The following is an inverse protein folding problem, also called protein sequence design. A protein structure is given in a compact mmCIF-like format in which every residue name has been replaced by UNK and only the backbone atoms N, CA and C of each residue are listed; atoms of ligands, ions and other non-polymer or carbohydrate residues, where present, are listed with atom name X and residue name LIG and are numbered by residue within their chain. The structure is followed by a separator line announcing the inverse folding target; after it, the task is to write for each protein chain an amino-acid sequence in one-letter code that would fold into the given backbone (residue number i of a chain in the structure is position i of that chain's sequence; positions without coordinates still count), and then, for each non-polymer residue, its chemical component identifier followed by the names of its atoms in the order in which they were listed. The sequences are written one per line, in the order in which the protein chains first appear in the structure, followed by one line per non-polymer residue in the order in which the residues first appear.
data_IF_208232909962
#
_entry.id   IF_208232909962
#
_cell.length_a   1.000
_cell.length_b   1.000
_cell.length_c   1.000
_cell.angle_alpha   90.00
_cell.angle_beta   90.00
_cell.angle_gamma   90.00
#
_symmetry.space_group_name_H-M   'P 1'
#
loop_
_entity.id
_entity.type
_entity.pdbx_description
1 polymer ?
#
# COMPACT_ATOMS: atom_id res chain seq x y z
N UNK A 1 -21.16 10.39 -10.19
CA UNK A 1 -19.65 10.15 -10.81
C UNK A 1 -18.62 11.11 -9.76
N UNK A 2 -18.10 10.48 -8.43
CA UNK A 2 -16.97 10.89 -8.28
C UNK A 2 -15.73 11.79 -9.64
N UNK A 3 -15.26 12.73 -9.52
CA UNK A 3 -13.96 13.07 -10.04
C UNK A 3 -13.05 11.92 -9.58
N UNK A 4 -12.10 11.35 -10.23
CA UNK A 4 -11.08 10.70 -9.64
C UNK A 4 -10.38 11.52 -8.80
N UNK A 5 -10.16 12.22 -7.60
CA UNK A 5 -9.35 13.69 -7.08
C UNK A 5 -7.40 13.45 -7.84
N UNK A 6 -7.59 13.91 -8.10
CA UNK A 6 -6.09 13.70 -8.57
C UNK A 6 -5.48 13.87 -7.26
N UNK A 7 -4.24 13.15 -6.92
CA UNK A 7 -3.81 12.83 -5.83
C UNK A 7 -2.99 14.21 -5.82
N UNK A 8 -4.16 15.12 -5.36
CA UNK A 8 -3.06 16.27 -4.59
C UNK A 8 -2.62 15.88 -3.37
N UNK A 9 -1.25 16.89 -3.17
CA UNK A 9 -0.18 16.75 -2.07
C UNK A 9 -0.91 17.15 -0.58
N UNK A 10 -1.85 17.57 -0.58
CA UNK A 10 -2.29 18.06 0.32
C UNK A 10 -3.38 17.33 0.56
N UNK A 11 -4.10 16.98 1.56
CA UNK A 11 -5.41 16.85 2.02
C UNK A 11 -6.11 17.88 2.12
N UNK A 12 -7.58 17.47 1.51
CA UNK A 12 -8.27 19.10 1.35
C UNK A 12 -9.75 17.97 1.60
N UNK A 13 -10.63 18.65 2.18
CA UNK A 13 -12.12 18.39 2.47
C UNK A 13 -12.93 18.08 1.22
N UNK A 14 -14.63 18.10 1.01
CA UNK A 14 -14.81 18.11 -0.39
C UNK A 14 -14.98 19.61 -0.74
N UNK A 15 -14.88 21.09 -0.02
CA UNK A 15 -14.91 22.20 -0.55
C UNK A 15 -13.63 22.48 -0.81
N UNK A 16 -12.71 21.68 -1.04
CA UNK A 16 -11.26 22.03 -1.54
C UNK A 16 -10.81 22.86 -0.20
N UNK A 17 -10.88 22.43 0.98
CA UNK A 17 -10.37 23.22 2.07
C UNK A 17 -9.20 22.68 2.59
N UNK A 18 -7.99 23.02 2.79
CA UNK A 18 -6.90 22.12 3.34
C UNK A 18 -7.03 21.84 4.43
N UNK A 19 -7.02 20.54 5.16
CA UNK A 19 -7.14 19.60 6.30
C UNK A 19 -5.58 19.35 7.00
N UNK A 20 -5.40 19.62 8.32
CA UNK A 20 -4.46 19.20 9.11
C UNK A 20 -5.10 17.84 9.98
N UNK A 21 -4.16 17.14 9.47
CA UNK A 21 -4.82 15.64 10.22
C UNK A 21 -4.61 15.84 11.66
N UNK A 22 -5.07 14.94 12.02
CA UNK A 22 -5.74 14.65 13.76
C UNK A 22 -4.11 13.97 14.11
N UNK A 23 -3.96 14.38 15.37
CA UNK A 23 -2.49 13.73 15.52
C UNK A 23 -2.92 12.51 16.12
N UNK A 24 -1.96 11.49 15.94
CA UNK A 24 -2.39 10.40 16.89
C UNK A 24 -2.87 10.60 18.18
N UNK A 25 -2.19 11.08 18.80
CA UNK A 25 -2.85 11.64 20.55
C UNK A 25 -3.89 12.17 20.65
N UNK A 26 -4.57 12.84 19.98
CA UNK A 26 -6.01 13.60 19.22
C UNK A 26 -6.62 12.72 19.41
N UNK A 27 -6.56 11.54 18.42
CA UNK A 27 -7.18 10.13 18.09
C UNK A 27 -7.88 9.32 19.36
N UNK A 28 -7.26 9.26 20.22
CA UNK A 28 -7.75 8.15 21.24
C UNK A 28 -8.76 9.99 22.07
N UNK A 29 -8.39 11.17 22.17
CA UNK A 29 -9.80 11.89 22.91
C UNK A 29 -11.07 12.01 22.25
N UNK A 30 -11.24 12.02 20.38
CA UNK A 30 -12.16 11.80 20.13
C UNK A 30 -13.40 10.59 20.32
N UNK A 31 -12.65 9.64 21.17
CA UNK A 31 -13.01 8.30 20.93
C UNK A 31 -13.92 8.11 22.41
N UNK A 32 -12.91 8.56 23.09
CA UNK A 32 -13.60 8.14 24.68
C UNK A 32 -15.60 8.58 25.37
N UNK A 33 -16.14 9.71 24.31
CA UNK A 33 -16.93 9.85 24.61
C UNK A 33 -18.21 8.79 24.61
N UNK A 34 -18.35 7.99 23.85
CA UNK A 34 -19.27 7.15 23.62
C UNK A 34 -18.73 5.43 23.65
N UNK A 35 -18.95 4.41 24.78
CA UNK A 35 -17.73 4.22 25.36
C UNK A 35 -17.54 2.63 25.09
N UNK A 36 -18.28 1.82 23.77
CA UNK A 36 -18.06 0.33 23.34
C UNK A 36 -18.27 0.18 21.73
N UNK A 37 -18.71 0.55 21.39
CA UNK A 37 -18.88 0.50 19.72
C UNK A 37 -17.35 1.27 19.01
N UNK A 38 -16.50 2.00 19.79
CA UNK A 38 -14.88 2.62 19.17
C UNK A 38 -14.58 2.22 19.30
N UNK A 39 -14.39 1.21 20.45
CA UNK A 39 -13.23 0.17 20.41
C UNK A 39 -12.50 -0.75 18.98
N UNK A 40 -13.40 -1.15 18.58
CA UNK A 40 -13.02 -1.57 17.21
C UNK A 40 -12.28 -0.59 16.00
N UNK A 41 -13.08 0.57 15.88
CA UNK A 41 -12.59 2.16 15.27
C UNK A 41 -11.01 2.38 15.81
N UNK A 42 -11.18 2.54 17.25
CA UNK A 42 -9.38 2.90 17.60
C UNK A 42 -8.69 2.03 17.51
N UNK A 43 -8.93 0.55 17.49
CA UNK A 43 -7.73 -0.52 17.13
C UNK A 43 -7.67 -0.35 15.47
N UNK A 44 -8.48 -0.18 14.94
CA UNK A 44 -8.00 0.55 13.46
C UNK A 44 -7.14 1.16 12.98
N UNK A 45 -7.99 2.79 13.49
CA UNK A 45 -6.80 3.80 13.57
C UNK A 45 -6.02 3.76 14.16
N UNK A 46 -5.60 2.96 15.32
CA UNK A 46 -4.40 2.71 16.10
C UNK A 46 -3.87 1.90 15.02
N UNK A 47 -3.95 1.00 14.27
CA UNK A 47 -3.05 0.20 13.38
C UNK A 47 -2.64 0.88 12.31
N UNK A 48 -3.53 1.94 11.89
CA UNK A 48 -3.62 3.10 10.80
C UNK A 48 -2.15 3.98 11.48
N UNK A 49 -2.22 4.41 12.26
CA UNK A 49 -1.53 4.88 12.82
C UNK A 49 -0.09 4.81 13.13
N UNK A 50 -0.18 3.52 13.37
CA UNK A 50 1.28 3.11 13.73
C UNK A 50 1.68 2.58 12.71
N UNK A 51 1.22 2.22 11.13
CA UNK A 51 1.95 2.19 10.11
C UNK A 51 2.59 3.51 9.96
N UNK A 52 2.39 4.91 10.22
CA UNK A 52 2.51 6.16 10.16
C UNK A 52 3.88 6.59 11.20
N UNK A 53 3.73 5.97 12.55
CA UNK A 53 5.00 6.24 13.37
C UNK A 53 6.22 5.55 12.75
N UNK A 54 6.96 6.86 12.39
CA UNK A 54 8.65 6.46 11.94
C UNK A 54 8.81 5.17 12.87
N UNK A 55 9.24 4.11 13.12
CA UNK A 55 9.63 2.75 13.16
C UNK A 55 10.43 3.79 14.53
N UNK A 56 10.57 3.01 15.83
CA UNK A 56 11.00 3.41 17.06
C UNK A 56 12.24 3.51 16.34
N UNK A 57 13.38 4.07 17.58
CA UNK A 57 14.93 3.57 17.45
C UNK A 57 14.90 2.56 17.83
N UNK A 58 15.54 1.41 17.36
CA UNK A 58 15.61 -0.14 17.49
C UNK A 58 14.74 -0.68 16.89
N UNK A 59 13.46 -0.52 16.11
CA UNK A 59 12.96 -1.06 15.28
C UNK A 59 13.22 -1.00 13.47
N UNK A 60 14.28 -1.84 13.16
CA UNK A 60 14.57 -2.49 11.98
C UNK A 60 13.49 -2.29 10.67
N UNK A 61 13.18 -1.28 10.29
CA UNK A 61 12.21 -1.53 9.11
C UNK A 61 13.25 -1.32 8.33
N UNK A 62 13.67 -3.04 8.00
CA UNK A 62 14.12 -2.77 6.48
C UNK A 62 15.11 -1.95 6.01
N UNK A 63 15.91 -1.44 6.11
CA UNK A 63 16.55 0.01 5.54
C UNK A 63 17.51 -0.33 4.12
N UNK A 64 17.86 -1.88 4.48
CA UNK A 64 18.83 -2.63 3.40
C UNK A 64 17.88 -2.81 2.08
N UNK A 65 16.50 -2.44 1.65
CA UNK A 65 16.12 -2.97 0.42
C UNK A 65 16.42 -1.11 -0.20
N UNK A 66 16.28 -0.28 0.44
CA UNK A 66 16.23 1.48 -0.24
C UNK A 66 17.68 1.89 -0.18
N UNK A 67 18.38 1.44 0.67
CA UNK A 67 20.03 1.36 0.67
C UNK A 67 20.68 0.42 -0.02
N UNK A 68 20.32 -0.15 -0.64
CA UNK A 68 20.88 -1.45 -1.48
C UNK A 68 20.64 -0.72 -2.87
N UNK A 69 19.18 -0.28 -3.26
CA UNK A 69 18.54 0.26 -4.14
C UNK A 69 19.32 1.60 -4.65
N UNK A 70 19.62 2.67 -3.26
CA UNK A 70 20.39 3.62 -3.55
C UNK A 70 22.03 3.48 -3.90
N UNK A 71 22.19 2.05 -2.75
CA UNK A 71 23.91 1.81 -3.14
C UNK A 71 24.23 1.25 -4.33
N UNK A 72 23.25 0.98 -5.21
CA UNK A 72 23.66 0.30 -6.65
C UNK A 72 23.95 1.29 -7.63
N UNK A 73 22.87 2.73 -7.22
CA UNK A 73 22.88 3.29 -8.12
C UNK A 73 24.11 4.17 -8.26
N UNK A 74 24.13 4.67 -6.80
CA UNK A 74 25.38 4.97 -6.05
C UNK A 74 26.83 4.51 -6.37
N UNK A 75 27.38 2.88 -6.88
CA UNK A 75 27.99 2.47 -6.96
C UNK A 75 27.78 2.51 -8.67
N UNK A 76 26.93 1.88 -9.39
CA UNK A 76 27.15 2.50 -10.91
C UNK A 76 27.75 3.75 -11.48
N UNK A 77 27.18 4.59 -10.55
CA UNK A 77 27.27 5.84 -10.75
C UNK A 77 29.11 6.40 -10.68
N UNK A 78 29.10 6.06 -9.49
CA UNK A 78 30.65 6.34 -8.88
C UNK A 78 31.70 5.12 -10.00
N UNK A 79 31.50 4.24 -11.22
CA UNK A 79 32.02 3.33 -11.76
C UNK A 79 32.64 4.35 -13.17
N UNK A 80 31.11 4.56 -13.33
CA UNK A 80 30.75 6.03 -14.38
C UNK A 80 31.73 7.33 -14.59
N UNK A 81 31.67 7.86 -12.99
CA UNK A 81 32.61 8.74 -12.73
C UNK A 81 33.95 8.82 -13.15
N UNK A 82 34.33 7.56 -12.32
CA UNK A 82 35.91 7.08 -12.29
C UNK A 82 36.07 6.87 -13.88
N UNK A 83 35.34 6.21 -14.84
CA UNK A 83 35.53 6.07 -15.58
C UNK A 83 35.45 6.89 -17.09
N UNK A 84 34.89 7.99 -16.83
CA UNK A 84 34.36 8.81 -17.74
C UNK A 84 35.52 9.94 -17.90
N UNK A 85 35.61 10.62 -16.65
CA UNK A 85 36.11 12.01 -15.86
C UNK A 85 37.37 11.53 -15.41
N UNK A 86 38.74 12.47 -15.53
CA UNK A 86 39.54 12.47 -14.23
C UNK A 86 39.73 13.03 -13.42
N UNK A 87 37.99 13.58 -12.43
CA UNK A 87 37.67 13.21 -11.11
C UNK A 87 38.55 12.99 -10.16
N UNK A 88 38.58 13.61 -9.16
CA UNK A 88 39.48 12.94 -7.80
C UNK A 88 38.23 11.96 -7.55
N UNK A 89 38.52 11.24 -7.48
CA UNK A 89 37.14 9.98 -6.99
C UNK A 89 36.62 10.10 -5.73
N UNK A 90 37.07 10.51 -4.43
CA UNK A 90 37.14 11.13 -3.39
C UNK A 90 35.26 12.46 -3.49
N UNK A 91 35.33 13.10 -4.74
CA UNK A 91 34.71 14.12 -4.88
C UNK A 91 33.31 13.27 -5.25
N UNK A 92 33.42 12.42 -6.30
CA UNK A 92 32.16 11.51 -6.59
C UNK A 92 31.36 10.81 -5.83
N UNK A 93 32.26 10.07 -4.92
CA UNK A 93 31.51 9.67 -4.25
C UNK A 93 30.82 10.37 -2.66
N UNK A 94 31.07 11.50 -2.53
CA UNK A 94 30.07 12.29 -1.92
C UNK A 94 28.82 12.78 -2.45
N UNK A 95 28.96 13.02 -3.67
CA UNK A 95 27.62 13.70 -4.42
C UNK A 95 26.69 12.35 -4.76
N UNK A 96 27.57 11.52 -4.80
CA UNK A 96 26.41 10.09 -4.82
C UNK A 96 25.92 10.06 -3.57
N UNK A 97 26.26 9.59 -2.60
CA UNK A 97 25.92 9.90 -0.90
C UNK A 97 24.70 10.89 -0.77
N UNK A 98 25.05 11.63 -1.54
CA UNK A 98 23.90 13.33 -1.56
C UNK A 98 22.95 13.08 -2.46
N UNK A 99 22.72 12.25 -3.27
CA UNK A 99 22.13 11.69 -4.21
C UNK A 99 21.16 10.80 -3.57
N UNK A 100 21.68 9.42 -3.28
CA UNK A 100 20.81 8.41 -2.66
C UNK A 100 20.07 9.28 -0.92
N UNK A 101 21.08 10.42 -0.41
CA UNK A 101 20.12 10.59 0.69
C UNK A 101 19.28 11.71 0.40
N UNK A 102 19.20 12.76 -0.36
CA UNK A 102 18.04 13.71 -1.15
C UNK A 102 17.12 12.47 -1.66
N UNK A 103 17.36 11.32 -2.55
CA UNK A 103 16.24 10.31 -2.81
C UNK A 103 15.18 10.02 -1.64
N UNK A 104 16.35 9.40 -0.52
CA UNK A 104 15.43 8.96 0.57
C UNK A 104 14.25 9.96 1.05
N UNK A 105 15.44 11.33 1.98
CA UNK A 105 14.27 11.93 2.50
C UNK A 105 12.94 12.64 1.60
N UNK A 106 13.19 12.50 0.13
CA UNK A 106 12.32 12.59 -0.41
C UNK A 106 11.29 11.92 -0.67
N UNK A 107 11.83 10.24 -0.65
CA UNK A 107 10.95 8.94 -0.58
C UNK A 107 10.23 8.91 0.48
N UNK A 108 10.93 9.37 1.43
CA UNK A 108 10.14 8.95 3.13
C UNK A 108 9.45 10.36 3.11
N UNK A 109 9.22 12.07 2.67
CA UNK A 109 8.57 12.29 2.82
C UNK A 109 7.23 12.40 2.03
N UNK A 110 7.08 12.23 0.92
CA UNK A 110 5.78 11.52 -0.22
C UNK A 110 4.97 10.72 0.68
N UNK A 111 5.69 9.52 1.89
CA UNK A 111 5.01 8.66 2.30
C UNK A 111 4.11 9.01 3.48
N UNK A 112 4.70 10.27 3.63
CA UNK A 112 4.21 11.10 4.88
C UNK A 112 2.22 12.02 4.90
N UNK A 113 2.54 12.02 3.72
CA UNK A 113 1.17 12.71 3.00
C UNK A 113 0.08 12.06 2.52
N UNK A 114 0.79 10.62 1.96
CA UNK A 114 -0.50 9.57 1.35
C UNK A 114 -1.54 9.04 3.07
N UNK A 115 -0.83 8.36 3.95
CA UNK A 115 -1.35 8.08 5.38
C UNK A 115 -2.50 9.01 5.87
N UNK A 116 -1.61 10.44 6.13
CA UNK A 116 -3.04 11.55 6.81
C UNK A 116 -4.34 11.59 5.90
N UNK A 117 -3.98 12.05 4.15
CA UNK A 117 -5.60 11.44 3.72
C UNK A 117 -6.58 10.40 4.20
N UNK A 118 -5.67 9.34 3.76
CA UNK A 118 -6.26 8.02 4.17
C UNK A 118 -6.96 8.00 5.35
N UNK A 119 -6.16 8.70 6.60
CA UNK A 119 -6.87 8.35 7.84
C UNK A 119 -8.32 9.46 7.69
N UNK A 120 -8.24 10.57 7.29
CA UNK A 120 -8.85 11.76 7.23
C UNK A 120 -10.81 11.38 6.61
N UNK A 121 -9.85 10.26 5.29
CA UNK A 121 -10.87 9.80 4.58
C UNK A 121 -11.68 8.71 5.20
N UNK A 122 -10.73 7.97 6.00
CA UNK A 122 -11.29 6.74 6.74
C UNK A 122 -12.48 7.56 7.99
N UNK A 123 -11.97 8.72 8.56
CA UNK A 123 -13.02 8.93 9.76
C UNK A 123 -14.12 9.18 9.54
N UNK A 124 -14.00 10.39 7.71
CA UNK A 124 -15.45 10.77 7.46
C UNK A 124 -16.01 9.32 6.66
N UNK A 125 -15.97 8.33 6.37
CA UNK A 125 -16.49 7.23 6.23
C UNK A 125 -17.17 6.79 7.40
N UNK A 126 -16.75 6.97 8.32
CA UNK A 126 -16.95 6.21 9.72
C UNK A 126 -18.20 7.39 10.48
N UNK A 127 -18.62 8.71 9.86
CA UNK A 127 -19.50 9.32 10.13
C UNK A 127 -18.60 10.33 11.26
N UNK A 128 -17.09 10.78 11.46
CA UNK A 128 -16.33 11.34 12.08
C UNK A 128 -15.47 12.46 11.24
N UNK A 129 -15.45 13.52 11.52
CA UNK A 129 -14.88 14.48 11.00
C UNK A 129 -13.36 14.74 10.72
N UNK A 130 -12.93 14.42 9.58
CA UNK A 130 -11.15 13.86 9.22
C UNK A 130 -10.17 14.38 9.85
N UNK A 131 -10.71 15.96 10.12
CA UNK A 131 -10.08 17.24 10.91
C UNK A 131 -9.80 17.20 12.78
N UNK A 132 -11.35 16.95 12.74
CA UNK A 132 -11.40 17.84 14.42
C UNK A 132 -11.36 16.11 15.56
N UNK A 133 -12.33 15.20 14.63
CA UNK A 133 -12.82 14.09 15.24
C UNK A 133 -13.98 14.67 15.74
N UNK A 134 -14.79 15.18 15.53
CA UNK A 134 -16.37 15.78 16.21
C UNK A 134 -17.05 14.32 15.05
N UNK A 135 -17.97 14.15 15.39
CA UNK A 135 -19.36 13.19 15.12
C UNK A 135 -20.06 13.64 13.90
N UNK A 136 -20.00 13.39 12.87
CA UNK A 136 -20.63 13.89 11.85
C UNK A 136 -22.60 13.31 11.66
N UNK A 137 -22.63 12.71 12.86
CA UNK A 137 -24.12 12.10 12.91
C UNK A 137 -24.94 12.70 13.14
N UNK A 138 -26.11 13.38 12.79
CA UNK A 138 -27.90 13.82 13.01
C UNK A 138 -27.36 15.03 12.20
N UNK A 139 -26.11 15.46 11.99
CA UNK A 139 -26.11 16.58 10.75
C UNK A 139 -26.98 16.61 9.33
N UNK A 140 -27.52 17.80 9.37
CA UNK A 140 -28.25 17.72 7.96
C UNK A 140 -27.31 18.49 7.00
N UNK A 141 -27.07 17.40 5.92
CA UNK A 141 -26.64 18.24 4.79
C UNK A 141 -27.09 19.26 3.96
N UNK A 142 -26.16 20.15 4.02
CA UNK A 142 -26.26 21.61 2.99
C UNK A 142 -26.81 20.81 1.38
N UNK A 143 -27.01 22.47 0.84
CA UNK A 143 -27.55 21.85 -0.60
C UNK A 143 -26.74 21.25 -1.59
N UNK A 144 -25.32 21.48 -1.23
CA UNK A 144 -24.17 20.72 -1.89
C UNK A 144 -23.92 19.55 -1.46
N UNK A 145 -24.73 18.92 -0.33
CA UNK A 145 -25.06 17.53 -0.19
C UNK A 145 -23.64 17.15 0.64
N UNK A 146 -23.29 18.48 1.58
CA UNK A 146 -21.56 18.32 2.34
C UNK A 146 -22.80 18.45 3.79
N UNK A 147 -21.43 17.89 4.79
CA UNK A 147 -22.16 18.21 6.28
C UNK A 147 -20.86 19.05 6.61
N UNK A 148 -21.13 19.74 7.06
CA UNK A 148 -20.34 20.65 7.37
C UNK A 148 -20.04 20.51 9.26
N UNK A 149 -18.63 20.56 9.63
CA UNK A 149 -18.20 20.04 10.96
C UNK A 149 -18.58 21.41 12.01
N UNK A 150 -19.22 21.69 12.81
CA UNK A 150 -20.11 22.40 13.77
C UNK A 150 -18.21 22.95 14.15
N UNK A 151 -17.56 22.28 14.27
CA UNK A 151 -16.60 22.55 15.70
C UNK A 151 -15.03 23.21 14.86
N UNK A 152 -14.99 22.90 13.48
CA UNK A 152 -13.89 23.14 12.39
C UNK A 152 -14.35 23.59 11.42
N UNK A 153 -15.30 23.59 10.51
CA UNK A 153 -16.20 24.30 9.35
C UNK A 153 -15.62 23.96 8.31
N UNK A 154 -14.60 22.53 8.22
CA UNK A 154 -14.72 21.50 7.20
C UNK A 154 -15.92 20.81 6.66
N UNK A 155 -15.91 20.62 5.53
CA UNK A 155 -17.13 19.88 4.63
C UNK A 155 -16.86 18.87 4.32
N UNK A 156 -17.68 17.91 4.25
CA UNK A 156 -17.62 16.45 3.90
C UNK A 156 -19.16 15.73 3.14
N UNK A 157 -18.97 15.54 2.21
CA UNK A 157 -19.85 14.95 1.42
C UNK A 157 -20.57 13.59 2.20
N UNK A 158 -21.92 13.95 2.67
CA UNK A 158 -22.80 13.08 2.80
C UNK A 158 -22.59 11.73 2.24
N UNK A 159 -22.32 11.68 0.88
CA UNK A 159 -22.50 10.12 0.15
C UNK A 159 -21.46 9.56 0.35
N UNK A 160 -20.31 10.16 1.29
CA UNK A 160 -19.16 9.04 1.53
C UNK A 160 -19.20 8.62 2.57
N UNK A 161 -20.38 9.15 3.81
CA UNK A 161 -20.26 8.55 4.97
C UNK A 161 -21.28 7.39 4.99
N UNK A 162 -20.42 5.77 5.19
CA UNK A 162 -20.73 4.76 5.37
C UNK A 162 -21.51 4.04 6.25
N UNK A 163 -21.92 5.23 7.70
CA UNK A 163 -22.11 4.35 8.72
C UNK A 163 -23.63 4.48 8.71
N UNK A 164 -24.72 4.88 8.14
CA UNK A 164 -25.80 4.22 8.31
C UNK A 164 -26.47 3.08 7.74
N UNK A 165 -25.65 2.62 6.73
CA UNK A 165 -25.42 1.50 6.17
C UNK A 165 -24.99 0.30 6.99
N UNK A 166 -24.41 0.66 8.09
CA UNK A 166 -23.59 -0.49 9.30
C UNK A 166 -24.61 -0.86 10.06
N UNK A 167 -25.34 -0.18 10.83
CA UNK A 167 -26.16 0.16 12.15
C UNK A 167 -27.11 -1.18 11.65
N UNK A 168 -27.66 -1.24 10.89
CA UNK A 168 -28.74 -1.98 10.37
C UNK A 168 -28.33 -3.30 9.90
N UNK A 169 -26.97 -3.80 10.21
CA UNK A 169 -26.19 -5.41 9.88
C UNK A 169 -25.83 -5.86 10.76
N UNK A 170 -25.70 -7.24 11.29
CA UNK A 170 -25.23 -8.22 12.64
C UNK A 170 -24.25 -8.03 12.37
N UNK A 171 -23.33 -7.40 13.30
CA UNK A 171 -21.92 -7.96 13.00
C UNK A 171 -21.33 -9.28 13.14
N UNK A 172 -21.15 -9.93 12.59
CA UNK A 172 -20.18 -11.34 11.94
C UNK A 172 -19.42 -11.30 12.33
N UNK A 173 -19.18 -12.07 13.95
CA UNK A 173 -17.66 -12.08 14.52
C UNK A 173 -16.78 -12.32 13.38
N UNK A 174 -15.76 -11.91 13.33
CA UNK A 174 -14.53 -12.12 12.42
C UNK A 174 -14.02 -13.13 13.30
N UNK A 175 -13.54 -14.25 12.66
CA UNK A 175 -12.96 -15.24 13.58
C UNK A 175 -11.74 -14.32 13.50
N UNK A 176 -11.14 -15.08 15.14
CA UNK A 176 -10.05 -14.44 15.43
C UNK A 176 -9.01 -15.13 15.37
N UNK A 177 -8.52 -14.33 14.52
CA UNK A 177 -7.06 -15.17 13.99
C UNK A 177 -6.02 -15.42 14.62
N UNK A 178 -5.69 -16.51 15.13
CA UNK A 178 -4.36 -17.07 16.08
C UNK A 178 -3.12 -16.48 15.52
N UNK A 179 -2.85 -15.33 16.68
CA UNK A 179 -1.23 -14.52 17.18
C UNK A 179 -0.36 -15.25 16.68
N UNK A 180 -0.49 -16.69 16.62
CA UNK A 180 0.31 -17.42 16.32
C UNK A 180 1.34 -17.64 15.27
N UNK A 181 0.11 -17.55 14.62
CA UNK A 181 0.79 -17.85 13.24
C UNK A 181 1.19 -16.68 12.24
N UNK A 182 1.21 -15.16 12.86
CA UNK A 182 1.74 -14.30 12.39
C UNK A 182 3.12 -13.88 12.69
N UNK A 183 3.62 -14.62 13.81
CA UNK A 183 4.95 -14.68 14.60
C UNK A 183 5.87 -15.88 13.03
N UNK A 184 5.88 -17.05 12.89
CA UNK A 184 6.33 -17.61 12.37
C UNK A 184 7.17 -17.52 10.62
N UNK A 185 5.89 -16.12 10.46
CA UNK A 185 6.27 -15.65 8.71
C UNK A 185 7.27 -14.47 8.93
N UNK A 186 7.70 -13.74 9.68
CA UNK A 186 8.41 -12.49 10.02
C UNK A 186 7.46 -11.41 9.40
N UNK A 187 6.55 -11.78 9.26
CA UNK A 187 5.28 -10.79 8.65
C UNK A 187 4.71 -9.73 9.55
N UNK A 188 4.49 -8.95 10.44
CA UNK A 188 4.21 -8.21 11.21
C UNK A 188 5.07 -6.58 10.85
N UNK A 189 6.11 -6.63 9.85
CA UNK A 189 6.30 -5.52 9.16
C UNK A 189 5.71 -5.26 7.67
N UNK A 190 5.23 -6.56 7.42
CA UNK A 190 4.33 -6.25 6.13
C UNK A 190 3.19 -6.00 5.96
N UNK A 191 2.34 -5.91 7.07
CA UNK A 191 1.07 -5.45 7.22
C UNK A 191 0.67 -4.35 7.06
N UNK A 192 1.28 -2.93 7.53
CA UNK A 192 1.16 -1.91 7.40
C UNK A 192 1.05 -1.26 5.51
N UNK A 193 0.89 -2.08 5.13
CA UNK A 193 1.12 -2.04 3.23
C UNK A 193 -0.45 -3.06 2.84
N UNK A 194 -0.63 -3.50 3.62
CA UNK A 194 -1.86 -4.67 3.07
C UNK A 194 -3.38 -3.52 3.41
N UNK A 195 -3.55 -2.12 3.32
CA UNK A 195 -4.21 -1.10 3.54
C UNK A 195 -4.24 -0.73 2.19
N UNK A 196 -5.81 -0.44 1.61
CA UNK A 196 -6.04 0.24 0.54
C UNK A 196 -7.02 0.66 0.98
N UNK A 197 -7.43 2.02 0.13
CA UNK A 197 -9.30 2.96 -0.23
C UNK A 197 -9.96 1.64 -0.47
N UNK A 198 -11.19 1.79 -0.09
CA UNK A 198 -12.15 1.12 -0.93
C UNK A 198 -12.80 2.20 -1.96
N UNK A 199 -13.93 2.09 -2.19
CA UNK A 199 -14.44 3.14 -3.39
C UNK A 199 -15.43 4.38 -2.25
N UNK A 200 -15.79 4.14 -1.08
CA UNK A 200 -16.12 4.82 -0.59
C UNK A 200 -14.94 5.66 0.00
N UNK A 201 -14.09 5.68 0.09
CA UNK A 201 -12.57 6.25 0.03
C UNK A 201 -11.96 5.33 1.53
N UNK A 202 -12.75 4.56 2.51
CA UNK A 202 -12.26 4.01 3.28
C UNK A 202 -11.22 3.09 3.58
N UNK A 203 -10.43 3.19 4.51
CA UNK A 203 -9.40 2.38 5.01
C UNK A 203 -9.94 0.68 5.25
N UNK A 204 -9.08 -0.31 3.95
CA UNK A 204 -9.30 -1.64 4.10
C UNK A 204 -8.59 -2.52 4.29
N UNK A 205 -9.11 -3.53 5.00
CA UNK A 205 -7.51 -4.18 4.67
C UNK A 205 -7.79 -5.26 3.74
N UNK A 206 -6.70 -5.31 2.36
CA UNK A 206 -6.45 -6.13 1.11
C UNK A 206 -5.56 -7.28 1.68
N UNK A 207 -6.15 -8.66 1.08
CA UNK A 207 -5.36 -9.61 1.38
C UNK A 207 -4.39 -9.86 0.75
N UNK A 208 -3.06 -10.53 1.23
CA UNK A 208 -1.37 -10.72 0.66
C UNK A 208 -2.05 -10.52 -1.05
N UNK A 209 -0.56 -10.60 -1.38
CA UNK A 209 -0.03 -10.65 -3.00
C UNK A 209 -0.84 -12.56 -3.11
N UNK A 210 -0.26 -13.44 -2.26
CA UNK A 210 -0.23 -14.85 -2.59
C UNK A 210 -2.00 -15.70 -1.97
N UNK A 211 -2.35 -14.41 -1.70
CA UNK A 211 -3.72 -14.67 -1.22
C UNK A 211 -3.47 -16.40 0.28
N UNK A 212 -2.06 -16.06 0.87
CA UNK A 212 -1.84 -17.23 2.12
C UNK A 212 -2.28 -16.84 3.10
N UNK A 213 -3.19 -15.39 3.55
CA UNK A 213 -3.91 -14.79 4.49
C UNK A 213 -5.75 -15.32 4.12
N UNK A 214 -5.77 -15.81 3.44
CA UNK A 214 -6.89 -16.67 3.20
C UNK A 214 -6.70 -17.78 4.33
N UNK A 215 -7.83 -17.86 4.72
CA UNK A 215 -8.41 -19.63 5.72
C UNK A 215 -9.06 -20.43 4.46
N UNK A 216 -8.25 -21.97 4.52
CA UNK A 216 -8.61 -22.88 3.53
C UNK A 216 -9.89 -22.77 2.99
N UNK A 217 -10.94 -22.26 4.00
CA UNK A 217 -12.36 -22.78 3.11
C UNK A 217 -12.75 -21.64 2.08
N UNK A 218 -12.10 -20.59 2.42
CA UNK A 218 -11.81 -19.30 1.52
C UNK A 218 -11.00 -19.38 -0.06
N UNK A 219 -10.19 -20.13 0.41
CA UNK A 219 -9.37 -20.60 -1.19
C UNK A 219 -10.15 -21.45 -2.01
N UNK A 220 -10.96 -22.69 -1.46
CA UNK A 220 -12.13 -23.80 -2.15
C UNK A 220 -13.06 -22.81 -2.37
N UNK A 221 -13.41 -21.81 -2.15
CA UNK A 221 -14.88 -21.10 -2.36
C UNK A 221 -14.46 -20.15 -3.82
N UNK A 222 -12.78 -19.63 -3.49
CA UNK A 222 -12.36 -19.09 -4.82
C UNK A 222 -12.32 -20.29 -5.98
N UNK A 223 -11.97 -21.30 -5.54
CA UNK A 223 -12.03 -22.76 -6.69
C UNK A 223 -10.69 -22.08 -7.84
N UNK A 224 -10.92 -22.11 -9.05
CA UNK A 224 -10.40 -22.09 -10.11
C UNK A 224 -9.97 -20.51 -10.52
N UNK A 225 -10.48 -19.39 -9.25
CA UNK A 225 -10.39 -17.83 -9.67
C UNK A 225 -9.02 -17.98 -9.17
N UNK A 226 -8.82 -18.76 -7.69
CA UNK A 226 -7.77 -18.51 -7.14
C UNK A 226 -6.62 -18.50 -7.60
N UNK A 227 -6.37 -19.85 -8.43
CA UNK A 227 -5.39 -19.91 -9.21
C UNK A 227 -5.28 -18.47 -10.93
N UNK A 228 -6.27 -18.58 -11.21
CA UNK A 228 -5.99 -17.47 -11.98
C UNK A 228 -5.67 -15.92 -11.78
N UNK A 229 -6.05 -15.35 -10.52
CA UNK A 229 -6.04 -14.46 -9.70
C UNK A 229 -4.50 -14.42 -9.59
N UNK A 230 -4.06 -15.40 -9.13
CA UNK A 230 -2.81 -16.10 -8.36
C UNK A 230 -1.47 -15.54 -9.64
N UNK A 231 -1.96 -16.11 -10.49
CA UNK A 231 -0.97 -15.86 -11.97
C UNK A 231 -0.81 -14.58 -12.68
N UNK A 232 -2.13 -13.68 -12.50
CA UNK A 232 -2.80 -12.53 -13.20
C UNK A 232 -1.54 -11.40 -12.00
N UNK A 233 -1.83 -11.79 -10.85
CA UNK A 233 -0.91 -10.93 -9.79
C UNK A 233 1.13 -11.11 -10.21
N UNK A 234 1.46 -12.69 -9.96
CA UNK A 234 2.31 -13.31 -10.43
C UNK A 234 3.07 -13.06 -11.69
N UNK A 235 2.61 -12.48 -12.63
CA UNK A 235 3.32 -12.81 -14.03
C UNK A 235 3.92 -11.06 -14.05
N UNK A 236 3.05 -9.92 -14.55
CA UNK A 236 3.65 -8.51 -13.72
C UNK A 236 4.96 -8.59 -13.35
N UNK A 237 5.36 -8.82 -12.39
CA UNK A 237 6.32 -9.03 -11.13
C UNK A 237 7.48 -9.90 -12.18
N UNK A 238 7.15 -11.14 -12.93
CA UNK A 238 8.65 -11.66 -13.39
C UNK A 238 9.23 -11.10 -14.55
N UNK A 239 8.81 -10.48 -14.82
CA UNK A 239 9.24 -9.96 -16.41
C UNK A 239 10.06 -8.56 -15.64
N UNK A 240 9.48 -7.93 -14.47
CA UNK A 240 10.66 -6.77 -13.78
C UNK A 240 11.65 -7.44 -13.12
N UNK A 241 11.37 -8.67 -12.25
CA UNK A 241 12.46 -9.07 -12.08
C UNK A 241 13.69 -9.58 -12.79
N UNK A 242 13.03 -10.56 -14.28
CA UNK A 242 14.07 -10.93 -15.30
C UNK A 242 15.15 -9.47 -15.83
N UNK A 243 14.32 -8.20 -16.28
CA UNK A 243 14.97 -7.33 -16.31
C UNK A 243 15.73 -6.30 -15.51
N UNK A 244 15.17 -6.37 -14.09
CA UNK A 244 16.36 -5.89 -13.33
C UNK A 244 17.71 -7.00 -13.07
N UNK A 245 17.63 -8.03 -12.95
CA UNK A 245 18.25 -9.35 -12.81
C UNK A 245 19.37 -9.26 -14.00
N UNK A 246 18.95 -9.64 -15.49
CA UNK A 246 19.71 -9.04 -16.74
C UNK A 246 20.72 -7.58 -16.39
N UNK A 247 19.97 -6.21 -15.89
CA UNK A 247 20.94 -5.46 -15.93
C UNK A 247 21.95 -5.44 -14.61
N UNK A 248 21.49 -6.04 -13.57
CA UNK A 248 22.70 -6.38 -12.78
C UNK A 248 23.66 -6.98 -13.08
N UNK A 249 23.16 -8.11 -13.69
CA UNK A 249 24.38 -9.59 -14.38
C UNK A 249 25.06 -8.03 -15.38
N UNK A 250 24.57 -7.27 -16.13
CA UNK A 250 25.51 -6.60 -17.36
C UNK A 250 25.80 -5.58 -17.24
N UNK A 251 25.78 -5.20 -15.50
CA UNK A 251 26.60 -4.05 -15.16
C UNK A 251 27.84 -4.65 -14.31
N UNK A 252 27.54 -6.03 -13.83
CA UNK A 252 28.96 -6.50 -13.27
C UNK A 252 29.90 -7.66 -14.17
N UNK A 253 29.09 -7.88 -15.45
CA UNK A 253 29.93 -7.92 -16.58
C UNK A 253 31.00 -7.00 -17.13
N UNK A 254 30.35 -5.75 -17.23
CA UNK A 254 31.05 -4.69 -17.76
C UNK A 254 32.43 -4.23 -16.54
N UNK A 255 32.06 -4.34 -14.80
CA UNK A 255 32.85 -3.97 -14.24
C UNK A 255 34.01 -5.02 -14.36
N UNK A 256 33.53 -6.12 -14.52
CA UNK A 256 34.68 -7.07 -14.49
C UNK A 256 35.41 -7.06 -15.72
N UNK A 257 35.40 -7.12 -16.76
CA UNK A 257 35.58 -6.55 -18.47
C UNK A 257 36.67 -5.33 -17.90
N UNK A 258 36.23 -4.21 -17.16
CA UNK A 258 37.07 -2.93 -17.14
C UNK A 258 38.34 -3.12 -15.99
N UNK A 259 37.56 -4.19 -14.98
CA UNK A 259 38.74 -4.45 -13.69
C UNK A 259 39.90 -5.62 -14.47
N UNK A 260 39.55 -6.28 -15.19
CA UNK A 260 40.35 -7.55 -15.61
C UNK A 260 41.55 -7.10 -17.10
N UNK A 261 41.41 -5.42 -16.78
CA UNK A 261 42.25 -5.52 -18.05
C UNK A 261 44.16 -5.26 -17.41
N UNK A 262 45.14 -6.49 -18.28
CA UNK A 262 45.99 -6.69 -17.19
C UNK A 262 47.61 -5.71 -16.71
N UNK A 263 47.03 -4.73 -16.43
CA UNK A 263 48.51 -4.04 -16.36
C UNK A 263 49.08 -3.62 -14.70
N UNK A 264 48.19 -4.91 -13.86
CA UNK A 264 47.62 -4.32 -12.44
C UNK A 264 47.97 -5.21 -11.41
N UNK A 265 49.30 -5.43 -11.39
CA UNK A 265 49.39 -7.26 -10.78
C UNK A 265 49.36 -7.41 -9.51
N UNK A 266 49.39 -6.82 -8.67
CA UNK A 266 50.42 -6.81 -7.13
C UNK A 266 49.42 -6.53 -5.77
N UNK A 267 48.37 -6.62 -5.98
CA UNK A 267 47.58 -6.16 -4.57
C UNK A 267 46.51 -7.03 -4.54
N UNK A 268 46.93 -7.97 -3.16
CA UNK A 268 45.74 -8.50 -2.51
C UNK A 268 44.27 -7.72 -2.49
N UNK A 269 44.59 -6.28 -1.93
CA UNK A 269 43.15 -5.92 -1.95
C UNK A 269 42.21 -6.12 -3.19
N UNK A 270 42.92 -6.29 -4.82
CA UNK A 270 42.03 -6.23 -6.11
C UNK A 270 41.50 -7.77 -5.92
N UNK A 271 41.78 -8.90 -5.50
CA UNK A 271 41.66 -10.13 -5.36
C UNK A 271 40.08 -9.59 -4.18
N UNK A 272 40.17 -9.10 -3.25
CA UNK A 272 38.73 -8.52 -2.60
C UNK A 272 37.99 -7.70 -3.23
N UNK A 273 38.25 -7.10 -3.94
CA UNK A 273 36.98 -5.61 -4.34
C UNK A 273 36.82 -6.87 -5.90
N UNK A 274 37.40 -7.51 -6.81
CA UNK A 274 36.78 -8.10 -7.41
C UNK A 274 35.87 -9.60 -6.87
N UNK A 275 35.75 -10.12 -5.62
CA UNK A 275 34.48 -10.91 -4.82
C UNK A 275 33.60 -9.93 -4.93
N UNK A 276 33.99 -8.77 -3.81
CA UNK A 276 32.65 -8.14 -3.65
C UNK A 276 32.11 -7.61 -4.78
N UNK A 277 32.64 -6.89 -6.32
CA UNK A 277 31.68 -6.95 -7.02
C UNK A 277 31.02 -7.78 -7.56
N UNK A 278 31.60 -9.03 -7.51
CA UNK A 278 31.13 -10.16 -8.03
C UNK A 278 29.69 -10.79 -7.05
N UNK A 279 30.22 -11.02 -6.00
CA UNK A 279 28.79 -11.39 -4.47
C UNK A 279 27.91 -9.99 -5.00
N UNK A 280 28.23 -8.66 -5.12
CA UNK A 280 26.82 -7.75 -5.03
C UNK A 280 25.84 -7.97 -5.72
N UNK A 281 25.91 -7.97 -7.22
CA UNK A 281 25.00 -7.99 -8.23
C UNK A 281 24.38 -9.39 -7.62
N UNK A 282 24.40 -10.94 -6.97
CA UNK A 282 23.96 -11.51 -6.82
C UNK A 282 23.07 -11.61 -5.89
N UNK A 283 23.67 -10.61 -4.55
CA UNK A 283 22.96 -10.01 -3.36
C UNK A 283 21.64 -8.89 -3.89
N UNK A 284 21.90 -7.96 -4.50
CA UNK A 284 21.30 -6.88 -5.29
C UNK A 284 19.95 -7.85 -6.01
N UNK A 285 20.34 -8.87 -6.82
CA UNK A 285 19.35 -9.75 -7.13
C UNK A 285 18.48 -10.50 -6.49
N UNK A 286 19.08 -11.52 -5.44
CA UNK A 286 18.50 -11.65 -4.08
C UNK A 286 17.19 -10.87 -3.57
N UNK A 287 17.58 -9.39 -3.27
CA UNK A 287 17.36 -8.66 -2.49
C UNK A 287 16.25 -8.12 -3.58
N UNK A 288 16.02 -7.91 -5.04
CA UNK A 288 15.08 -7.36 -5.36
C UNK A 288 14.37 -8.30 -6.05
N UNK A 289 14.42 -9.60 -6.23
CA UNK A 289 14.07 -10.79 -6.25
C UNK A 289 12.61 -11.11 -5.14
N UNK A 290 13.55 -10.52 -3.52
CA UNK A 290 12.73 -10.55 -2.29
C UNK A 290 11.28 -9.51 -2.31
N UNK A 291 11.51 -8.10 -2.47
CA UNK A 291 11.36 -6.80 -2.95
C UNK A 291 10.23 -6.66 -4.12
N UNK A 292 10.32 -7.44 -5.24
CA UNK A 292 9.72 -7.62 -6.30
C UNK A 292 8.59 -8.61 -6.21
N UNK A 293 8.29 -8.55 -4.67
CA UNK A 293 6.98 -8.84 -4.08
C UNK A 293 6.07 -8.54 -4.13
N UNK A 294 6.41 -6.83 -3.98
CA UNK A 294 5.39 -5.42 -4.09
C UNK A 294 4.27 -5.11 -5.37
N UNK A 295 3.38 -5.78 -5.24
CA UNK A 295 2.32 -5.28 -5.92
C UNK A 295 0.87 -4.47 -5.07
N UNK A 296 1.27 -3.00 -6.03
CA UNK A 296 0.01 -2.08 -5.47
C UNK A 296 -1.09 -3.01 -4.53
N UNK A 297 -1.36 -2.28 -3.54
CA UNK A 297 -2.74 -3.10 -2.64
C UNK A 297 -4.08 -3.02 -3.98
N UNK A 298 -3.84 -1.51 -4.76
CA UNK A 298 -5.58 -1.14 -5.42
C UNK A 298 -5.37 -2.30 -6.54
N UNK A 299 -4.11 -2.97 -7.21
CA UNK A 299 -4.15 -4.26 -8.10
C UNK A 299 -5.17 -5.34 -7.91
N UNK A 300 -4.61 -5.57 -6.29
CA UNK A 300 -5.37 -6.98 -5.79
C UNK A 300 -6.74 -6.66 -5.72
N UNK A 301 -7.23 -5.81 -4.86
CA UNK A 301 -8.48 -5.23 -4.93
C UNK A 301 -9.09 -5.30 -6.23
N UNK A 302 -8.61 -4.38 -7.42
CA UNK A 302 -9.01 -4.45 -8.57
C UNK A 302 -9.21 -5.77 -9.40
N UNK A 303 -8.21 -6.87 -9.41
CA UNK A 303 -8.00 -7.99 -9.45
C UNK A 303 -9.68 -8.80 -8.79
N UNK A 304 -9.63 -8.98 -7.34
CA UNK A 304 -10.87 -9.36 -6.54
C UNK A 304 -12.37 -9.09 -7.28
N UNK A 305 -12.18 -7.50 -7.31
CA UNK A 305 -13.84 -7.15 -7.75
C UNK A 305 -13.78 -7.52 -8.81
N UNK A 306 -12.78 -7.46 -10.28
CA UNK A 306 -13.35 -7.78 -11.33
C UNK A 306 -13.66 -9.68 -11.49
N UNK A 307 -13.30 -9.93 -10.97
CA UNK A 307 -13.68 -11.92 -10.60
C UNK A 307 -14.94 -11.46 -9.72
N UNK A 308 -15.60 -10.90 -9.22
CA UNK A 308 -16.82 -10.86 -8.92
C UNK A 308 -16.55 -11.11 -7.13
N UNK A 309 -15.47 -10.82 -6.47
CA UNK A 309 -15.10 -11.34 -5.05
C UNK A 309 -14.53 -9.31 -4.75
N UNK A 310 -14.49 -9.41 -3.30
CA UNK A 310 -14.57 -8.35 -2.35
C UNK A 310 -12.74 -8.08 -2.20
N UNK A 311 -12.22 -7.11 -2.33
CA UNK A 311 -11.29 -6.68 -2.75
C UNK A 311 -10.43 -6.51 -1.21
N UNK A 312 -11.24 -6.87 0.28
CA UNK A 312 -10.76 -6.83 0.94
C UNK A 312 -10.46 -8.02 1.87
N UNK A 313 -12.30 -8.54 2.01
CA UNK A 313 -12.09 -9.46 2.35
C UNK A 313 -12.24 -10.89 1.66
N UNK A 314 -12.97 -11.53 0.31
CA UNK A 314 -12.47 -12.21 -0.51
C UNK A 314 -13.94 -13.08 -1.02
N UNK A 315 -15.04 -12.04 -0.01
CA UNK A 315 -16.08 -12.69 0.16
C UNK A 315 -17.02 -12.54 -1.21
N UNK A 316 -17.41 -13.52 -1.63
CA UNK A 316 -18.17 -13.32 -3.32
C UNK A 316 -19.19 -12.14 -3.20
N UNK A 317 -19.37 -11.34 -4.55
CA UNK A 317 -20.22 -10.05 -4.40
C UNK A 317 -21.10 -10.28 -5.64
N UNK A 318 -20.78 -11.36 -6.63
CA UNK A 318 -22.39 -11.67 -7.26
C UNK A 318 -23.30 -12.00 -6.82
N UNK A 319 -24.73 -11.27 -7.05
CA UNK A 319 -25.51 -11.77 -6.69
C UNK A 319 -25.84 -10.38 -5.23
N UNK A 320 -25.17 -9.59 -5.07
CA UNK A 320 -25.22 -8.48 -4.08
C UNK A 320 -25.70 -7.40 -5.02
N UNK A 321 -26.73 -6.61 -5.14
CA UNK A 321 -27.51 -5.67 -5.83
C UNK A 321 -26.39 -4.59 -4.51
N UNK A 322 -26.52 -3.57 -6.24
CA UNK A 322 -25.67 -2.27 -5.71
C UNK A 322 -27.20 -1.28 -5.07
N UNK A 323 -26.21 -0.12 -4.11
CA UNK A 323 -27.12 0.59 -3.59
C UNK A 323 -27.08 1.62 -4.75
N UNK A 324 -28.23 2.72 -3.77
CA UNK A 324 -28.60 3.77 -4.67
C UNK A 324 -27.26 4.49 -5.73
N UNK A 325 -26.03 4.34 -4.64
CA UNK A 325 -25.11 5.07 -5.30
C UNK A 325 -23.86 4.03 -6.03
N UNK A 326 -24.90 2.83 -6.73
CA UNK A 326 -23.82 2.37 -7.94
C UNK A 326 -22.92 1.57 -6.76
N UNK A 327 -22.57 1.33 -5.31
CA UNK A 327 -21.66 0.58 -5.06
C UNK A 327 -22.29 -1.15 -4.57
N UNK A 328 -22.01 -1.73 -4.43
CA UNK A 328 -21.83 -3.11 -4.03
C UNK A 328 -21.31 -3.06 -2.67
N UNK A 329 -21.89 -3.50 -1.53
CA UNK A 329 -21.33 -3.21 -0.30
C UNK A 329 -21.43 -4.71 0.20
N UNK A 330 -20.36 -4.99 0.59
CA UNK A 330 -19.69 -6.42 0.96
C UNK A 330 -20.31 -6.94 2.19
N UNK A 331 -21.47 -7.73 2.74
CA UNK A 331 -21.79 -8.26 3.82
C UNK A 331 -21.03 -8.80 4.61
N UNK A 332 -20.00 -9.12 4.25
CA UNK A 332 -19.35 -9.87 5.60
C UNK A 332 -18.15 -8.57 5.99
N UNK A 333 -17.42 -7.43 5.48
CA UNK A 333 -16.53 -6.86 5.85
C UNK A 333 -16.97 -5.26 5.54
N UNK A 334 -17.81 -5.13 5.18
CA UNK A 334 -18.54 -3.80 4.44
C UNK A 334 -17.64 -2.61 3.61
N UNK A 335 -16.48 -3.76 3.11
CA UNK A 335 -16.35 -2.44 2.58
C UNK A 335 -17.16 -2.58 0.74
N UNK A 336 -17.01 -1.26 0.47
CA UNK A 336 -18.09 -0.60 -0.88
C UNK A 336 -16.84 -0.61 -1.71
N UNK A 337 -17.14 -1.39 -3.12
CA UNK A 337 -17.10 -1.21 -4.68
C UNK A 337 -17.82 -0.76 -5.58
N UNK A 338 -17.65 0.02 -6.17
CA UNK A 338 -18.32 0.20 -7.61
C UNK A 338 -18.90 -0.75 -8.53
N UNK A 339 -19.92 -0.85 -9.15
CA UNK A 339 -20.82 -1.81 -9.57
C UNK A 339 -20.06 -2.13 -11.11
N UNK A 340 -19.11 -0.92 -12.10
CA UNK A 340 -18.74 -0.76 -12.56
C UNK A 340 -17.54 -1.93 -13.03
N UNK A 341 -17.12 -2.29 -11.26
CA UNK A 341 -15.78 -2.90 -11.29
C UNK A 341 -16.19 -4.80 -12.04
N UNK A 342 -17.51 -4.80 -11.60
CA UNK A 342 -17.70 -6.76 -11.69
C UNK A 342 -18.12 -6.69 -12.94
N UNK A 343 -17.78 -7.97 -13.48
CA UNK A 343 -18.42 -8.33 -14.49
C UNK A 343 -20.17 -8.36 -14.40
N UNK A 344 -20.65 -7.89 -15.35
CA UNK A 344 -21.75 -7.72 -16.17
C UNK A 344 -22.50 -9.30 -15.96
N UNK A 345 -23.08 -9.92 -15.32
CA UNK A 345 -23.69 -11.35 -15.43
C UNK A 345 -24.63 -10.74 -16.91
N UNK A 346 -24.03 -11.37 -17.36
CA UNK A 346 -24.78 -11.64 -18.90
C UNK A 346 -25.62 -12.73 -18.46
N UNK A 347 -26.96 -12.51 -18.36
CA UNK A 347 -28.12 -13.50 -18.09
C UNK A 347 -27.05 -14.56 -19.19
N UNK A 348 -27.38 -16.25 -19.16
CA UNK A 348 -26.36 -17.30 -19.76
C UNK A 348 -27.27 -17.40 -20.53
N UNK A 349 -26.89 -16.71 -21.41
CA UNK A 349 -27.63 -17.05 -23.34
C UNK A 349 -28.44 -18.33 -22.94
N UNK A 350 -29.48 -18.21 -23.22
CA UNK A 350 -30.29 -19.66 -23.18
C UNK A 350 -30.12 -20.31 -24.01
N UNK A 351 -28.88 -21.37 -24.05
CA UNK A 351 -28.50 -22.16 -25.19
C UNK A 351 -29.30 -22.76 -25.65
N UNK A 352 -29.80 -22.50 -26.17
CA UNK A 352 -30.92 -23.16 -27.31
C UNK A 352 -30.91 -24.45 -27.45
N UNK A 353 -32.11 -25.29 -26.31
CA UNK A 353 -32.10 -26.27 -26.18
C UNK A 353 -33.37 -27.27 -27.74
#
# INVERSE_FOLDING_TARGET
MFPRQGYHDEACDDRGQTIQSLKHNQLGQCVDRETLRYSALKTRLQMIGQCDRPPAPGQRRDPQSWIATGAIIAIALYIMGITYAGFNGDQFVIWIFAIIWVAFYLAQRFRRSETRTITAMTLVAEGICGECGFSLDGLTPEEDQCLVCPECGHAWNALRITRPYREQCEIIDKPKRDPRSDVRAGTRLRDARRWCTDDSARCVHTPDRLLGTLIPSEREALGLAYHEIRRALSHKSRAHRIVTLVLAITISTVLLIRLGIPEFHESVWRGVLVIILLAAPIVIAIVICAMATWIKPHRIVHHLTSNGYCGSCVNVLLGVSANENAMRVCPRCRASWLDERFPTLTEPTATDS
#
